data_IF_524125986130
#
_entry.id   IF_524125986130
#
_cell.length_a   1.000
_cell.length_b   1.000
_cell.length_c   1.000
_cell.angle_alpha   90.00
_cell.angle_beta   90.00
_cell.angle_gamma   90.00
#
_symmetry.space_group_name_H-M   'P 1'
#
loop_
_entity.id
_entity.type
_entity.pdbx_description
1 polymer ?
#
# COMPACT_ATOMS: atom_id res chain seq x y z
N UNK A 1 7.99 -13.69 -3.35
CA UNK A 1 6.67 -12.91 -2.44
C UNK A 1 7.43 -11.52 -2.59
N UNK A 2 6.75 -10.77 -3.74
CA UNK A 2 7.36 -9.56 -4.18
C UNK A 2 7.12 -8.72 -2.98
N UNK A 3 8.16 -8.07 -2.56
CA UNK A 3 8.41 -7.08 -1.30
C UNK A 3 7.98 -5.68 -2.10
N UNK A 4 7.33 -4.60 -1.00
CA UNK A 4 7.03 -3.42 -1.14
C UNK A 4 7.48 -2.29 -0.19
N UNK A 5 7.68 -1.54 -0.23
CA UNK A 5 7.75 -0.53 1.24
C UNK A 5 7.24 0.64 0.84
N UNK A 6 6.87 1.16 1.76
CA UNK A 6 6.21 2.90 2.28
C UNK A 6 7.53 3.80 2.41
N UNK A 7 7.48 4.89 2.33
CA UNK A 7 8.07 5.91 2.48
C UNK A 7 7.91 6.73 3.81
N UNK A 8 8.90 6.40 4.83
CA UNK A 8 8.25 6.70 6.56
C UNK A 8 7.79 8.55 6.56
N UNK A 9 8.31 9.33 5.38
CA UNK A 9 7.95 10.78 5.33
C UNK A 9 6.46 10.80 4.34
N UNK A 10 6.86 9.93 3.27
CA UNK A 10 5.59 10.46 2.09
C UNK A 10 4.50 9.63 2.31
N UNK A 11 4.53 8.42 3.31
CA UNK A 11 3.98 7.14 3.34
C UNK A 11 3.70 7.20 2.03
N UNK A 12 3.73 7.23 0.40
CA UNK A 12 3.70 6.98 -0.52
C UNK A 12 4.33 5.39 -0.73
N UNK A 13 3.63 4.16 -1.45
CA UNK A 13 4.35 3.02 -1.57
C UNK A 13 4.80 2.80 -2.93
N UNK A 14 6.35 1.89 -2.81
CA UNK A 14 7.17 1.65 -3.66
C UNK A 14 7.78 0.74 -3.61
N UNK A 15 8.27 -0.03 -4.96
CA UNK A 15 8.60 -1.16 -4.80
C UNK A 15 10.52 -1.13 -4.86
N UNK A 16 10.75 -0.41 -4.70
CA UNK A 16 12.59 0.03 -4.58
C UNK A 16 12.88 0.17 -3.30
N UNK A 17 13.59 -0.48 -2.75
CA UNK A 17 14.07 -0.69 -1.32
C UNK A 17 15.28 0.66 -0.93
N UNK A 18 15.75 1.26 -2.06
CA UNK A 18 17.20 2.38 -1.77
C UNK A 18 16.50 3.39 -1.53
N UNK A 19 15.54 4.07 -2.31
CA UNK A 19 14.92 5.31 -2.27
C UNK A 19 13.68 5.86 -2.97
N UNK A 20 12.94 6.67 -1.95
CA UNK A 20 11.33 6.71 -2.39
C UNK A 20 11.42 8.18 -3.76
N UNK A 21 10.88 7.41 -4.60
CA UNK A 21 10.89 8.06 -5.93
C UNK A 21 10.11 9.60 -5.87
N UNK A 22 9.11 9.51 -4.83
CA UNK A 22 8.40 10.75 -4.62
C UNK A 22 9.15 11.86 -4.11
N UNK A 23 9.70 11.72 -3.25
CA UNK A 23 9.89 12.80 -2.09
C UNK A 23 11.51 12.64 -1.71
N UNK A 24 12.40 11.35 -2.45
CA UNK A 24 13.38 11.62 -2.42
C UNK A 24 14.01 11.03 -1.04
N UNK A 25 13.03 10.09 0.00
CA UNK A 25 13.71 10.18 1.13
C UNK A 25 14.24 8.65 1.41
N UNK A 26 15.16 8.20 1.96
CA UNK A 26 15.86 7.45 2.12
C UNK A 26 15.58 6.32 3.18
N UNK A 27 14.31 6.82 4.15
CA UNK A 27 13.66 5.76 5.03
C UNK A 27 12.82 5.15 4.65
N UNK A 28 12.45 3.92 4.39
CA UNK A 28 12.00 3.21 3.40
C UNK A 28 11.73 1.84 4.58
N UNK A 29 10.32 1.27 4.60
CA UNK A 29 10.26 0.34 5.37
C UNK A 29 8.98 -0.68 5.06
N UNK A 30 9.28 -2.21 4.72
CA UNK A 30 8.38 -2.95 4.22
C UNK A 30 7.77 -2.82 4.80
N UNK A 31 6.29 -3.25 3.65
CA UNK A 31 4.97 -3.16 3.86
C UNK A 31 4.99 -5.03 3.67
N UNK A 32 4.44 -5.59 5.44
CA UNK A 32 3.64 -6.99 5.43
C UNK A 32 2.56 -6.99 5.15
N UNK A 33 1.75 -8.39 5.34
CA UNK A 33 1.04 -8.52 4.46
C UNK A 33 0.02 -8.28 5.72
N UNK A 34 -1.26 -7.77 5.57
CA UNK A 34 -1.97 -7.30 7.19
C UNK A 34 -2.05 -5.79 7.76
N UNK A 35 -0.75 -5.05 6.78
CA UNK A 35 -0.72 -3.69 6.86
C UNK A 35 -1.93 -2.99 6.20
N UNK A 36 -2.20 -1.73 7.28
CA UNK A 36 -3.42 -0.83 7.12
C UNK A 36 -2.69 0.00 5.60
N UNK A 37 -3.70 0.16 4.41
CA UNK A 37 -3.19 1.13 3.65
C UNK A 37 -4.17 1.72 2.68
N UNK A 38 -3.77 3.31 2.08
CA UNK A 38 -5.32 3.79 2.14
C UNK A 38 -5.45 4.05 0.18
N UNK A 39 -6.26 4.21 -0.51
CA UNK A 39 -5.96 4.70 -2.12
C UNK A 39 -5.94 5.80 -1.90
N UNK A 40 -5.34 6.25 -2.57
CA UNK A 40 -4.81 7.87 -3.09
C UNK A 40 -6.08 8.83 -3.85
N UNK A 41 -6.35 9.64 -3.39
CA UNK A 41 -7.51 10.17 -4.40
C UNK A 41 -8.73 9.64 -3.73
N UNK A 42 -9.17 8.86 -2.96
CA UNK A 42 -10.14 8.04 -2.13
C UNK A 42 -10.37 8.07 -1.04
N UNK A 43 -11.32 7.66 -0.35
CA UNK A 43 -12.05 7.26 1.17
C UNK A 43 -11.39 6.19 1.42
N UNK A 44 -11.26 5.65 0.49
CA UNK A 44 -11.30 4.00 0.66
C UNK A 44 -10.05 3.74 1.09
N UNK A 45 -9.91 3.03 2.31
CA UNK A 45 -9.14 1.92 3.47
C UNK A 45 -9.17 0.50 3.44
N UNK A 46 -7.54 -0.11 3.22
CA UNK A 46 -7.77 -1.79 3.15
C UNK A 46 -6.81 -1.51 3.44
N UNK A 47 -6.39 -3.58 4.37
CA UNK A 47 -5.55 -3.98 4.25
C UNK A 47 -4.65 -4.27 3.31
N UNK A 48 -3.55 -4.86 3.56
CA UNK A 48 -2.48 -5.51 2.19
C UNK A 48 -3.35 -6.95 2.25
N UNK A 49 -3.61 -8.07 1.97
CA UNK A 49 -3.52 -9.29 1.14
C UNK A 49 -2.73 -9.68 0.81
N UNK A 50 -2.19 -9.69 -0.54
CA UNK A 50 -1.06 -10.16 -1.56
C UNK A 50 -0.54 -9.05 -1.84
N UNK A 51 0.57 -9.06 -2.22
CA UNK A 51 2.10 -8.22 -3.18
C UNK A 51 2.08 -9.27 -4.37
N UNK A 52 1.44 -8.45 -5.58
CA UNK A 52 2.09 -8.80 -6.96
C UNK A 52 3.08 -8.24 -8.00
N UNK A 53 3.42 -8.14 -8.87
CA UNK A 53 4.58 -7.78 -9.16
C UNK A 53 4.35 -6.02 -9.54
N UNK A 54 3.27 -5.73 -10.24
CA UNK A 54 2.43 -4.19 -10.35
C UNK A 54 1.60 -3.86 -9.48
N UNK A 55 1.06 -4.99 -8.62
CA UNK A 55 -0.50 -4.55 -8.13
C UNK A 55 -0.60 -5.20 -6.91
N UNK A 56 -1.12 -5.01 -5.65
CA UNK A 56 -1.35 -5.16 -4.64
C UNK A 56 -3.33 -5.37 -4.47
N UNK A 57 -3.32 -6.31 -3.96
CA UNK A 57 -4.95 -7.49 -3.12
C UNK A 57 -5.02 -6.80 -1.76
N UNK A 58 -5.79 -5.78 -2.04
CA UNK A 58 -6.38 -5.09 -0.56
C UNK A 58 -7.55 -5.89 -0.37
N UNK A 59 -7.30 -6.11 1.33
CA UNK A 59 -9.01 -6.59 1.96
C UNK A 59 -9.08 -5.18 2.09
N UNK A 60 -11.01 -5.09 1.52
CA UNK A 60 -11.61 -3.26 1.79
C UNK A 60 -13.10 -3.71 2.70
N UNK A 61 -13.20 -3.34 3.75
CA UNK A 61 -14.41 -3.84 4.05
C UNK A 61 -15.45 -2.63 3.80
N UNK A 62 -16.79 -2.70 3.21
CA UNK A 62 -17.88 -2.10 2.45
C UNK A 62 -18.84 -1.24 4.10
N UNK A 63 -19.48 -0.72 3.60
CA UNK A 63 -20.77 -0.44 4.79
C UNK A 63 -21.63 -1.20 5.43
N UNK A 64 -21.67 -2.65 5.45
CA UNK A 64 -22.46 -3.41 5.05
C UNK A 64 -21.24 -4.48 5.72
N UNK A 65 -19.78 -3.95 6.03
CA UNK A 65 -19.39 -5.01 7.31
C UNK A 65 -18.74 -6.54 5.93
N UNK A 66 -19.55 -6.37 4.53
CA UNK A 66 -18.46 -7.21 3.87
C UNK A 66 -17.16 -7.33 3.61
N UNK A 67 -16.22 -8.18 3.77
CA UNK A 67 -15.07 -8.32 3.16
C UNK A 67 -14.89 -8.43 1.72
N UNK A 68 -14.59 -7.25 1.01
CA UNK A 68 -14.01 -7.61 -0.81
C UNK A 68 -12.52 -7.57 -0.87
N UNK A 69 -12.51 -8.32 -1.53
CA UNK A 69 -10.86 -8.33 -2.84
C UNK A 69 -10.82 -7.56 -3.79
N UNK A 70 -10.14 -5.97 -3.29
CA UNK A 70 -9.78 -5.23 -4.45
C UNK A 70 -8.14 -5.46 -5.30
N UNK A 71 -7.83 -5.12 -6.30
CA UNK A 71 -6.59 -5.05 -7.15
C UNK A 71 -6.70 -3.30 -6.78
N UNK A 72 -5.56 -3.21 -6.72
CA UNK A 72 -4.74 -1.54 -7.21
C UNK A 72 -3.33 -1.53 -7.57
N UNK A 73 -2.91 -0.65 -8.31
CA UNK A 73 -1.45 -0.75 -8.75
C UNK A 73 -0.91 0.16 -7.58
N UNK A 74 0.66 -0.20 -7.59
CA UNK A 74 1.05 0.38 -6.14
C UNK A 74 1.21 1.95 -6.15
N UNK A 75 1.71 2.28 -7.00
CA UNK A 75 0.82 3.90 -7.16
C UNK A 75 -0.22 4.69 -6.36
N UNK A 76 -1.01 3.74 -6.51
CA UNK A 76 -2.03 4.07 -6.31
C UNK A 76 -2.58 4.40 -4.79
N UNK A 77 -1.47 3.48 -4.22
CA UNK A 77 -1.34 3.05 -2.09
C UNK A 77 -0.64 3.94 -1.92
N UNK A 78 -1.51 4.42 -0.54
CA UNK A 78 -0.86 4.88 0.54
C UNK A 78 -0.43 4.30 2.25
N UNK A 79 0.08 4.47 2.92
CA UNK A 79 0.98 3.51 4.05
C UNK A 79 -0.10 4.71 4.97
N UNK A 80 -1.07 4.08 5.94
CA UNK A 80 -1.90 4.38 6.93
C UNK A 80 -1.43 4.06 8.36
N UNK A 81 -0.88 5.36 9.18
CA UNK A 81 -0.27 5.38 10.47
C UNK A 81 -1.38 4.52 11.15
#
# INVERSE_FOLDING_TARGET
>A
MNKIYYCVDCKRIVSNDERCCYCNGNYLKEIVQGSPVNVIGTKQKGKVLKVEEDKVKLIVIDEAKNKLIKEYKIEQLKKVL
#
